data_IF_521472457026
#
_entry.id   IF_521472457026
#
_cell.length_a   1.000
_cell.length_b   1.000
_cell.length_c   1.000
_cell.angle_alpha   90.00
_cell.angle_beta   90.00
_cell.angle_gamma   90.00
#
_symmetry.space_group_name_H-M   'P 1'
#
loop_
_entity.id
_entity.type
_entity.pdbx_description
1 polymer ?
#
# COMPACT_ATOMS: atom_id res chain seq x y z
N UNK A 1 28.61 16.24 -9.02
CA UNK A 1 28.56 15.06 -8.55
C UNK A 1 27.29 15.94 -7.22
N UNK A 2 27.88 17.26 -6.48
CA UNK A 2 27.32 16.80 -5.27
C UNK A 2 25.33 17.59 -5.85
N UNK A 3 25.39 18.23 -7.02
CA UNK A 3 24.07 18.31 -7.33
C UNK A 3 23.08 17.54 -7.13
N UNK A 4 23.81 16.34 -8.15
CA UNK A 4 22.83 14.66 -7.84
C UNK A 4 22.52 14.35 -6.12
N UNK A 5 23.70 14.35 -5.60
CA UNK A 5 23.71 14.13 -4.23
C UNK A 5 22.79 15.00 -3.13
N UNK A 6 22.77 16.43 -3.23
CA UNK A 6 21.68 17.22 -2.94
C UNK A 6 19.90 16.49 -3.11
N UNK A 7 19.59 16.49 -4.49
CA UNK A 7 19.24 15.76 -5.40
C UNK A 7 18.09 14.80 -4.76
N UNK A 8 18.96 13.64 -4.59
CA UNK A 8 18.83 12.56 -3.38
C UNK A 8 18.37 12.97 -2.64
N UNK A 9 19.54 13.80 -1.60
CA UNK A 9 18.93 14.12 -0.10
C UNK A 9 17.80 14.85 0.04
N UNK A 10 17.14 15.73 -0.78
CA UNK A 10 15.62 16.37 -0.66
C UNK A 10 15.06 14.97 -1.26
N UNK A 11 15.10 14.72 -2.16
CA UNK A 11 13.88 13.97 -2.91
C UNK A 11 13.66 12.22 -2.15
N UNK A 12 15.15 11.23 -2.05
CA UNK A 12 15.27 10.31 -1.30
C UNK A 12 14.46 10.15 -0.30
N UNK A 13 14.07 10.83 0.77
CA UNK A 13 13.13 10.95 2.08
C UNK A 13 11.96 10.52 1.34
N UNK A 14 11.08 11.30 0.38
CA UNK A 14 9.71 11.91 0.02
C UNK A 14 9.51 10.40 -0.94
N UNK A 15 10.57 9.87 -1.88
CA UNK A 15 10.66 8.34 -2.49
C UNK A 15 10.05 7.60 -1.54
N UNK A 16 11.04 7.21 -0.85
CA UNK A 16 11.49 6.40 0.06
C UNK A 16 9.68 6.03 1.04
N UNK A 17 9.37 6.92 1.41
CA UNK A 17 8.14 7.20 2.13
C UNK A 17 6.85 7.07 1.26
N UNK A 18 6.99 7.15 -0.07
CA UNK A 18 5.99 7.13 -1.39
C UNK A 18 6.19 5.45 -1.37
N UNK A 19 7.34 4.83 -1.69
CA UNK A 19 7.27 3.39 -1.77
C UNK A 19 7.32 2.30 -0.72
N UNK A 20 7.24 3.00 0.62
CA UNK A 20 6.67 2.04 1.30
C UNK A 20 4.98 2.36 1.84
N UNK A 21 4.45 3.42 1.46
CA UNK A 21 3.18 3.92 1.33
C UNK A 21 2.81 2.71 0.55
N UNK A 22 3.16 2.49 -1.00
CA UNK A 22 2.62 2.14 -1.95
C UNK A 22 2.83 0.21 -1.86
N UNK A 23 3.59 -0.26 -1.60
CA UNK A 23 3.60 -1.39 -0.74
C UNK A 23 2.64 -1.89 0.57
N UNK A 24 2.55 -1.07 1.12
CA UNK A 24 1.45 -0.64 2.55
C UNK A 24 -0.09 -1.18 2.09
N UNK A 25 -0.18 -0.27 0.99
CA UNK A 25 -1.55 -0.09 0.64
C UNK A 25 -2.12 -0.91 -0.06
N UNK A 26 -1.10 -1.86 -0.91
CA UNK A 26 -1.49 -3.13 -1.80
C UNK A 26 -1.92 -4.31 -0.94
N UNK A 27 -1.12 -4.14 0.28
CA UNK A 27 -1.38 -5.12 0.99
C UNK A 27 -2.61 -5.20 1.80
N UNK A 28 -3.14 -3.82 2.05
CA UNK A 28 -4.78 -3.25 2.51
C UNK A 28 -5.42 -3.63 1.71
N UNK A 29 -5.67 -3.51 0.66
CA UNK A 29 -6.68 -3.92 -0.61
C UNK A 29 -6.67 -5.15 -0.45
N UNK A 30 -5.82 -6.10 -0.70
CA UNK A 30 -5.67 -7.44 -0.54
C UNK A 30 -7.04 -8.07 0.28
N UNK A 31 -6.75 -7.36 1.61
CA UNK A 31 -6.97 -7.68 3.02
C UNK A 31 -8.52 -7.34 2.65
N UNK A 32 -9.08 -5.88 2.66
CA UNK A 32 -10.36 -5.40 2.09
C UNK A 32 -11.19 -6.56 1.09
N UNK A 33 -10.33 -7.05 0.13
CA UNK A 33 -11.12 -7.75 -1.01
C UNK A 33 -11.15 -9.14 -0.47
N UNK A 34 -10.20 -9.60 0.80
CA UNK A 34 -10.69 -11.04 1.36
C UNK A 34 -11.88 -11.03 2.42
N UNK A 35 -11.86 -9.39 2.92
CA UNK A 35 -13.30 -9.53 4.03
C UNK A 35 -14.06 -9.13 3.75
N UNK A 36 -14.24 -8.49 2.05
CA UNK A 36 -15.87 -8.37 1.04
C UNK A 36 -15.80 -10.39 1.05
N UNK A 37 -14.94 -11.14 0.44
CA UNK A 37 -15.51 -12.36 0.22
C UNK A 37 -15.94 -13.02 1.15
N UNK A 38 -15.33 -13.04 2.64
CA UNK A 38 -15.87 -13.32 3.37
C UNK A 38 -16.91 -13.27 3.74
N UNK A 39 -17.49 -11.70 4.05
CA UNK A 39 -19.02 -10.98 4.03
C UNK A 39 -20.01 -12.23 3.32
N UNK A 40 -19.44 -11.59 1.97
CA UNK A 40 -20.59 -12.50 0.92
C UNK A 40 -21.08 -13.97 0.92
N UNK A 41 -19.38 -14.89 1.65
CA UNK A 41 -20.05 -16.52 2.12
C UNK A 41 -20.47 -16.29 3.50
N UNK A 42 -20.15 -15.45 4.04
CA UNK A 42 -21.69 -15.70 5.52
C UNK A 42 -22.84 -15.27 5.41
N UNK A 43 -23.12 -14.45 4.20
CA UNK A 43 -24.31 -13.78 3.65
C UNK A 43 -24.86 -15.23 3.34
N UNK A 44 -24.61 -16.09 2.04
CA UNK A 44 -24.35 -17.78 1.85
C UNK A 44 -25.12 -18.63 1.97
N UNK A 45 -25.08 -18.52 3.82
CA UNK A 45 -24.96 -19.36 5.19
C UNK A 45 -25.92 -19.14 5.41
N UNK A 46 -26.49 -18.18 5.67
CA UNK A 46 -27.67 -17.59 6.07
C UNK A 46 -28.65 -17.55 5.46
N UNK A 47 -29.00 -17.14 3.90
CA UNK A 47 -29.93 -17.45 2.74
C UNK A 47 -30.22 -18.61 2.64
#
# INVERSE_FOLDING_TARGET
MDELLTLIGNLGFPIAVSAYLLVRIEGKITDLTGSIHELRQAIERIC
#
